data_IF_950840588656
#
_entry.id   IF_950840588656
#
_cell.length_a   1.000
_cell.length_b   1.000
_cell.length_c   1.000
_cell.angle_alpha   90.00
_cell.angle_beta   90.00
_cell.angle_gamma   90.00
#
_symmetry.space_group_name_H-M   'P 1'
#
loop_
_entity.id
_entity.type
_entity.pdbx_description
1 polymer ?
#
# COMPACT_ATOMS: atom_id res chain seq x y z
N UNK A 1 -11.49 17.07 -9.91
CA UNK A 1 -12.31 15.91 -9.43
C UNK A 1 -13.97 16.73 -9.56
N UNK A 2 -13.93 17.33 -10.39
CA UNK A 2 -15.42 18.47 -10.53
C UNK A 2 -16.19 17.75 -10.71
N UNK A 3 -16.54 17.12 -11.87
CA UNK A 3 -16.93 16.18 -12.08
C UNK A 3 -18.11 15.14 -11.26
N UNK A 4 -16.67 14.57 -10.56
CA UNK A 4 -17.64 13.46 -9.28
C UNK A 4 -18.13 14.34 -8.02
N UNK A 5 -17.32 15.34 -7.89
CA UNK A 5 -17.92 16.57 -6.64
C UNK A 5 -19.25 17.11 -7.13
N UNK A 6 -19.54 17.26 -7.70
CA UNK A 6 -20.87 17.70 -8.96
C UNK A 6 -21.97 16.71 -8.39
N UNK A 7 -21.55 14.95 -7.99
CA UNK A 7 -22.88 14.13 -7.96
C UNK A 7 -22.92 14.30 -6.59
N UNK A 8 -21.90 14.30 -5.69
CA UNK A 8 -21.97 14.08 -4.21
C UNK A 8 -20.69 14.23 -3.78
N UNK A 9 -20.22 15.22 -3.51
CA UNK A 9 -18.99 16.20 -2.90
C UNK A 9 -18.63 15.05 -1.30
N UNK A 10 -19.94 15.05 -0.03
CA UNK A 10 -19.72 14.23 0.65
C UNK A 10 -18.78 13.05 0.36
N UNK A 11 -19.98 12.17 -0.75
CA UNK A 11 -19.50 10.74 -0.96
C UNK A 11 -17.90 10.43 -1.37
N UNK A 12 -17.86 11.60 -2.29
CA UNK A 12 -16.20 11.49 -2.66
C UNK A 12 -15.25 11.75 -2.02
N UNK A 13 -15.36 12.94 -0.91
CA UNK A 13 -14.82 13.07 0.67
C UNK A 13 -14.11 11.84 1.19
N UNK A 14 -15.38 11.02 1.18
CA UNK A 14 -15.63 9.85 2.27
C UNK A 14 -14.51 8.96 1.25
N UNK A 15 -14.85 8.96 0.64
CA UNK A 15 -13.81 7.82 -0.77
C UNK A 15 -12.47 7.91 -0.94
N UNK A 16 -12.50 9.36 -0.63
CA UNK A 16 -10.61 9.93 -0.42
C UNK A 16 -9.58 9.85 0.14
N UNK A 17 -10.46 9.87 1.90
CA UNK A 17 -10.35 9.77 2.86
C UNK A 17 -10.11 8.41 3.05
N UNK A 18 -10.94 7.37 2.75
CA UNK A 18 -10.78 5.80 2.75
C UNK A 18 -9.28 5.33 1.93
N UNK A 19 -8.81 6.14 0.75
CA UNK A 19 -7.59 6.25 0.23
C UNK A 19 -6.60 6.44 1.27
N UNK A 20 -6.87 7.97 1.50
CA UNK A 20 -5.67 8.81 2.25
C UNK A 20 -5.27 7.69 3.52
N UNK A 21 -6.69 7.18 4.38
CA UNK A 21 -6.01 6.31 5.87
C UNK A 21 -5.51 5.10 4.82
N UNK A 22 -5.22 4.51 3.79
CA UNK A 22 -4.69 3.56 3.23
C UNK A 22 -3.55 3.93 3.39
N UNK A 23 -3.23 5.00 2.12
CA UNK A 23 -1.51 5.24 2.08
C UNK A 23 -0.94 5.93 3.33
N UNK A 24 -1.31 6.28 4.27
CA UNK A 24 -0.90 6.55 5.75
C UNK A 24 -0.44 5.45 6.60
N UNK A 25 -1.85 4.29 5.91
CA UNK A 25 -0.84 2.73 6.72
C UNK A 25 0.11 2.30 5.49
N UNK A 26 0.06 2.05 4.49
CA UNK A 26 1.38 1.75 3.38
C UNK A 26 2.53 2.34 3.43
N UNK A 27 2.59 3.86 3.34
CA UNK A 27 3.93 4.21 4.22
C UNK A 27 4.70 3.56 5.49
N UNK A 28 4.14 3.40 6.51
CA UNK A 28 4.47 2.64 7.60
C UNK A 28 4.91 1.10 7.67
N UNK A 29 4.03 0.52 6.85
CA UNK A 29 4.31 -0.74 6.64
C UNK A 29 5.95 -0.82 5.52
N UNK A 30 6.04 0.46 4.66
CA UNK A 30 7.16 0.62 3.99
C UNK A 30 8.38 0.78 4.92
N UNK A 31 8.03 1.69 5.60
CA UNK A 31 8.99 1.96 6.76
C UNK A 31 9.73 1.14 7.75
N UNK A 32 8.35 0.03 8.24
CA UNK A 32 8.88 -0.79 9.29
C UNK A 32 9.74 -2.16 8.22
N UNK A 33 9.61 -2.35 7.27
CA UNK A 33 10.26 -3.20 6.09
C UNK A 33 11.47 -2.72 6.31
N UNK A 34 11.15 -1.17 5.51
CA UNK A 34 12.56 -0.61 5.27
C UNK A 34 13.60 -0.87 6.62
N UNK A 35 13.39 -0.14 7.87
CA UNK A 35 13.96 -0.32 8.69
C UNK A 35 14.90 -1.76 9.31
N UNK A 36 14.07 -2.83 8.73
CA UNK A 36 14.49 -4.50 9.03
C UNK A 36 15.22 -4.61 8.33
N UNK A 37 15.10 -4.34 6.87
CA UNK A 37 16.09 -4.68 5.84
C UNK A 37 17.42 -3.75 5.96
N UNK A 38 17.14 -2.57 6.78
CA UNK A 38 18.58 -2.32 7.22
C UNK A 38 19.51 -2.81 8.10
N UNK A 39 18.84 -3.36 8.71
CA UNK A 39 19.78 -4.08 9.96
C UNK A 39 19.81 -5.78 9.20
N UNK A 40 19.69 -6.11 8.12
CA UNK A 40 19.26 -7.87 7.62
C UNK A 40 20.90 -8.10 7.46
N UNK A 41 21.79 -8.87 8.14
CA UNK A 41 22.98 -9.53 7.98
C UNK A 41 23.42 -9.56 6.58
N UNK A 42 22.03 -10.24 5.64
CA UNK A 42 22.01 -10.80 4.53
C UNK A 42 22.20 -9.86 2.98
N UNK A 43 23.12 -9.62 2.24
CA UNK A 43 23.40 -8.82 1.29
C UNK A 43 22.38 -8.60 0.66
N UNK A 44 21.52 -10.01 -0.16
CA UNK A 44 20.30 -9.99 -1.04
C UNK A 44 19.19 -9.12 -0.52
N UNK A 45 18.93 -9.40 0.96
CA UNK A 45 18.23 -8.46 1.44
C UNK A 45 18.07 -6.69 1.48
N UNK A 46 19.81 -6.61 2.09
CA UNK A 46 19.64 -5.11 1.46
C UNK A 46 20.25 -4.52 0.28
N UNK A 47 20.27 -5.27 -0.73
CA UNK A 47 19.51 -4.84 -2.39
C UNK A 47 18.42 -4.45 -2.46
N UNK A 48 17.40 -4.61 -1.52
CA UNK A 48 16.12 -4.49 -2.13
C UNK A 48 16.12 -3.25 -1.40
N UNK A 49 17.03 -2.33 -0.77
CA UNK A 49 16.10 -0.91 -0.12
C UNK A 49 16.24 -0.27 -0.70
N UNK A 50 16.82 0.13 -1.58
CA UNK A 50 16.43 0.86 -2.77
C UNK A 50 15.16 0.91 -3.67
N UNK A 51 14.70 -0.13 -3.47
CA UNK A 51 13.52 0.11 -4.14
C UNK A 51 12.14 -0.24 -2.89
N UNK A 52 12.55 -0.44 -2.05
CA UNK A 52 11.87 0.22 -0.53
C UNK A 52 11.41 1.43 -0.49
N UNK A 53 12.47 1.76 -0.51
CA UNK A 53 12.53 3.48 -0.25
C UNK A 53 11.81 3.86 -1.49
N UNK A 54 12.24 3.64 -2.35
CA UNK A 54 11.28 4.25 -3.46
C UNK A 54 9.91 4.05 -3.87
N UNK A 55 9.17 2.87 -3.20
CA UNK A 55 7.70 2.68 -3.28
C UNK A 55 7.57 3.35 -2.12
N UNK A 56 8.16 3.41 -0.83
CA UNK A 56 7.27 4.35 0.59
C UNK A 56 7.47 5.81 -0.22
N UNK A 57 8.22 6.38 -0.54
CA UNK A 57 8.16 8.00 -1.16
C UNK A 57 6.89 8.09 -2.27
N UNK A 58 6.46 7.15 -3.04
CA UNK A 58 5.57 7.01 -4.23
C UNK A 58 4.75 6.83 -3.28
N UNK A 59 4.30 6.19 -2.09
CA UNK A 59 3.22 5.76 -1.76
C UNK A 59 2.86 7.33 -0.43
N UNK A 60 4.02 8.06 -0.20
CA UNK A 60 3.79 9.72 0.43
C UNK A 60 3.49 10.46 -0.44
N UNK A 61 3.84 10.36 -1.54
CA UNK A 61 3.13 11.00 -2.45
C UNK A 61 2.10 11.06 -2.69
N UNK A 62 1.58 9.88 -2.81
CA UNK A 62 0.13 9.31 -3.17
C UNK A 62 -1.07 10.20 -1.63
N UNK A 63 -0.24 9.68 -0.40
CA UNK A 63 -0.95 10.60 0.74
C UNK A 63 -0.71 11.90 0.25
N UNK A 64 0.03 12.44 0.23
CA UNK A 64 0.02 14.12 0.55
C UNK A 64 -0.38 14.50 -1.08
N UNK A 65 -0.71 14.19 -1.86
CA UNK A 65 -1.83 14.22 -3.29
C UNK A 65 -3.00 13.90 -2.48
N UNK A 66 -3.98 12.99 -2.35
CA UNK A 66 -5.09 12.74 -1.77
C UNK A 66 -5.40 13.83 -0.44
N UNK A 67 -4.74 14.39 0.40
CA UNK A 67 -4.69 15.34 1.09
C UNK A 67 -5.39 16.90 0.97
N UNK A 68 -4.44 17.38 -0.42
CA UNK A 68 -4.58 17.69 -1.19
C UNK A 68 -6.07 18.07 -1.93
N UNK A 69 -6.20 17.11 -2.53
CA UNK A 69 -7.41 17.01 -3.22
C UNK A 69 -8.69 17.13 -2.00
N UNK A 70 -8.53 15.94 -1.10
CA UNK A 70 -9.94 16.58 0.25
C UNK A 70 -10.07 17.88 0.31
N UNK A 71 -8.65 18.15 0.52
CA UNK A 71 -8.71 19.89 1.15
C UNK A 71 -9.46 20.88 0.00
N UNK A 72 -8.91 20.54 -1.27
CA UNK A 72 -9.44 21.18 -2.51
C UNK A 72 -11.49 21.43 -2.97
N UNK A 73 -11.85 19.59 -2.32
CA UNK A 73 -13.17 19.66 -1.96
C UNK A 73 -13.65 20.58 -1.01
N UNK A 74 -13.42 21.04 0.07
CA UNK A 74 -13.43 21.68 1.33
C UNK A 74 -13.68 20.61 2.36
N UNK A 75 -12.70 19.42 2.39
CA UNK A 75 -12.93 18.30 3.26
C UNK A 75 -11.66 18.27 4.08
N UNK A 76 -12.11 18.33 5.29
CA UNK A 76 -10.86 17.91 6.43
C UNK A 76 -10.35 16.29 6.38
N UNK A 77 -8.78 16.74 5.72
CA UNK A 77 -8.01 15.35 5.76
C UNK A 77 -7.76 14.84 6.78
N UNK A 78 -7.98 15.53 7.91
CA UNK A 78 -7.67 14.64 9.71
C UNK A 78 -8.97 14.12 10.05
N UNK A 79 -10.21 14.65 9.29
CA UNK A 79 -11.35 14.02 10.39
C UNK A 79 -11.41 12.50 9.61
N UNK A 80 -12.28 12.13 10.77
CA UNK A 80 -12.34 10.48 10.57
C UNK A 80 -13.39 10.33 9.41
N UNK A 81 -13.50 9.32 8.65
CA UNK A 81 -15.16 9.66 7.76
C UNK A 81 -15.48 8.04 8.18
N UNK A 82 -16.68 7.12 7.54
CA UNK A 82 -17.04 5.92 8.04
C UNK A 82 -15.92 5.52 7.38
N UNK A 83 -16.25 5.49 6.16
CA UNK A 83 -14.71 4.41 5.18
C UNK A 83 -13.27 4.47 5.65
N UNK A 84 -12.73 6.02 5.85
CA UNK A 84 -11.18 5.99 6.14
C UNK A 84 -11.37 5.19 7.75
N UNK A 85 -12.29 5.00 8.99
CA UNK A 85 -11.88 4.52 9.74
C UNK A 85 -12.28 2.75 9.61
N UNK A 86 -13.11 2.35 8.55
CA UNK A 86 -13.00 0.87 7.65
C UNK A 86 -11.79 0.55 7.60
N UNK A 87 -11.08 0.89 6.98
CA UNK A 87 -10.10 0.64 6.41
C UNK A 87 -8.91 1.23 6.98
N UNK A 88 -8.46 2.12 8.26
CA UNK A 88 -7.62 1.97 9.05
C UNK A 88 -7.83 0.33 9.90
N UNK A 89 -9.03 -0.06 10.65
CA UNK A 89 -9.02 -1.34 11.32
C UNK A 89 -8.77 -2.30 10.41
N UNK A 90 -9.07 -2.36 8.64
CA UNK A 90 -8.29 -3.27 7.92
C UNK A 90 -6.55 -3.51 8.22
N UNK A 91 -6.22 -2.36 7.78
CA UNK A 91 -5.11 -1.74 7.76
C UNK A 91 -4.24 -2.24 8.80
N UNK A 92 -4.56 -1.77 10.36
CA UNK A 92 -4.52 -2.11 11.42
C UNK A 92 -4.23 -3.78 11.42
N UNK A 93 -5.02 -4.51 10.64
CA UNK A 93 -4.78 -6.14 10.61
C UNK A 93 -3.37 -6.60 10.30
N UNK A 94 -3.07 -6.07 8.87
CA UNK A 94 -1.72 -5.97 8.06
C UNK A 94 -1.08 -5.39 8.99
N UNK A 95 -0.50 -4.25 9.85
CA UNK A 95 0.51 -4.23 10.66
C UNK A 95 0.42 -5.00 12.23
N UNK A 96 -0.29 -5.24 12.18
CA UNK A 96 -0.29 -6.65 13.15
C UNK A 96 0.22 -8.08 12.86
N UNK A 97 0.28 -8.41 11.52
CA UNK A 97 1.14 -9.55 11.26
C UNK A 97 2.40 -9.26 10.97
N UNK A 98 2.93 -7.65 10.14
CA UNK A 98 4.12 -7.64 10.54
C UNK A 98 4.75 -7.47 11.66
N UNK A 99 4.07 -6.96 13.13
CA UNK A 99 4.50 -7.06 14.45
C UNK A 99 4.52 -8.09 14.63
N UNK A 100 4.08 -9.75 13.99
CA UNK A 100 4.07 -10.54 14.98
C UNK A 100 5.40 -11.38 14.97
N UNK A 101 6.59 -11.33 14.35
CA UNK A 101 7.95 -11.82 14.29
C UNK A 101 9.09 -10.72 13.40
N UNK A 102 9.76 -11.11 13.44
CA UNK A 102 11.17 -10.18 12.60
C UNK A 102 11.18 -11.05 11.26
N UNK A 103 10.45 -11.46 11.25
CA UNK A 103 10.34 -12.74 10.05
C UNK A 103 9.92 -11.50 8.17
N UNK A 104 11.00 -10.93 7.79
CA UNK A 104 11.39 -10.49 6.39
C UNK A 104 10.11 -11.27 5.49
N UNK A 105 10.02 -12.87 4.86
CA UNK A 105 8.89 -13.36 4.38
C UNK A 105 7.46 -13.54 5.09
N UNK A 106 7.78 -13.15 5.72
CA UNK A 106 6.02 -12.84 6.77
C UNK A 106 6.10 -11.32 6.55
N UNK A 107 6.60 -10.52 6.47
CA UNK A 107 6.25 -9.47 6.16
C UNK A 107 6.19 -8.96 4.71
N UNK A 108 6.78 -9.34 3.69
CA UNK A 108 6.49 -9.73 2.30
C UNK A 108 5.14 -9.66 1.93
N UNK A 109 4.42 -11.28 2.89
CA UNK A 109 3.43 -11.69 3.03
C UNK A 109 2.33 -10.79 3.21
N UNK A 110 2.91 -10.03 4.79
CA UNK A 110 2.10 -8.62 4.98
C UNK A 110 1.70 -7.63 3.46
N UNK A 111 2.28 -6.94 3.33
CA UNK A 111 2.52 -6.20 2.22
C UNK A 111 1.97 -6.91 0.88
N UNK A 112 2.43 -7.87 1.21
CA UNK A 112 1.22 -8.05 -0.66
C UNK A 112 -0.32 -8.17 -0.30
N UNK A 113 -0.59 -8.92 0.70
CA UNK A 113 -2.20 -8.41 0.94
C UNK A 113 -2.51 -6.80 1.14
N UNK A 114 -1.57 -5.65 1.69
CA UNK A 114 -2.04 -4.47 1.33
C UNK A 114 -2.16 -3.76 0.31
N UNK A 115 -0.96 -4.69 -0.73
CA UNK A 115 -0.91 -4.16 -2.17
C UNK A 115 -1.65 -4.79 -3.48
N UNK A 116 -2.04 -6.15 -2.90
CA UNK A 116 -3.53 -5.96 -3.36
C UNK A 116 -4.34 -5.51 -3.40
N UNK A 117 -4.79 -4.93 -2.22
CA UNK A 117 -6.10 -4.09 -1.67
C UNK A 117 -5.90 -2.76 -1.78
N UNK A 118 -4.44 -2.25 -2.52
CA UNK A 118 -4.91 -1.01 -2.77
C UNK A 118 -4.92 -0.95 -4.61
N UNK A 119 -4.04 -1.76 -5.15
CA UNK A 119 -4.29 -2.03 -6.18
C UNK A 119 -5.92 -1.79 -6.94
N UNK A 120 -6.39 -2.51 -6.28
CA UNK A 120 -7.81 -2.66 -6.30
C UNK A 120 -9.37 -1.42 -5.83
N UNK A 121 -8.29 -0.58 -4.52
CA UNK A 121 -8.44 0.83 -4.47
C UNK A 121 -8.53 1.89 -5.73
N UNK A 122 -7.19 1.81 -6.05
CA UNK A 122 -6.94 2.74 -7.14
C UNK A 122 -7.93 2.11 -8.67
N UNK A 123 -8.12 0.77 -8.81
CA UNK A 123 -8.84 0.55 -9.96
C UNK A 123 -10.34 1.32 -10.08
N UNK A 124 -10.79 0.75 -8.51
CA UNK A 124 -12.45 1.59 -8.22
C UNK A 124 -12.40 2.66 -8.83
N UNK A 125 -11.31 3.80 -8.42
CA UNK A 125 -11.28 5.16 -7.97
C UNK A 125 -11.68 5.35 -9.73
N UNK A 126 -10.61 4.85 -10.65
CA UNK A 126 -10.24 4.79 -12.13
C UNK A 126 -11.69 4.64 -12.85
N UNK A 127 -12.80 3.31 -12.21
CA UNK A 127 -13.85 2.99 -12.88
C UNK A 127 -14.95 4.19 -12.38
N UNK A 128 -14.63 4.64 -11.49
CA UNK A 128 -15.58 5.48 -10.33
C UNK A 128 -15.16 6.70 -11.62
N UNK A 129 -14.17 7.10 -11.51
CA UNK A 129 -14.11 8.28 -12.14
C UNK A 129 -14.23 8.51 -13.73
N UNK A 130 -14.66 7.52 -14.27
CA UNK A 130 -15.08 6.84 -15.97
C UNK A 130 -16.57 7.17 -16.19
N UNK A 131 -17.20 6.36 -14.96
CA UNK A 131 -18.24 6.15 -15.37
C UNK A 131 -18.97 7.15 -15.24
N UNK A 132 -18.54 8.57 -14.52
CA UNK A 132 -18.84 9.71 -14.40
C UNK A 132 -18.69 10.78 -14.92
N UNK A 133 -17.33 10.45 -15.95
CA UNK A 133 -16.68 11.63 -16.99
C UNK A 133 -16.07 12.21 -16.55
N UNK A 134 -15.22 11.81 -15.59
CA UNK A 134 -14.41 12.84 -14.79
C UNK A 134 -13.00 12.48 -15.04
N UNK A 135 -12.43 12.93 -16.61
CA UNK A 135 -11.35 11.95 -17.26
C UNK A 135 -10.15 12.99 -16.15
N UNK A 136 -10.09 14.34 -15.66
CA UNK A 136 -9.19 14.60 -15.48
C UNK A 136 -8.72 13.85 -14.06
N UNK A 137 -9.83 13.78 -13.43
CA UNK A 137 -10.28 12.90 -11.89
C UNK A 137 -9.29 10.88 -12.72
N UNK A 138 -9.91 10.43 -14.14
CA UNK A 138 -9.58 9.61 -14.19
C UNK A 138 -7.95 9.44 -14.58
N UNK A 139 -7.55 10.55 -14.76
CA UNK A 139 -6.09 10.56 -15.23
C UNK A 139 -5.02 10.73 -14.02
N UNK A 140 -5.23 11.24 -13.05
CA UNK A 140 -4.69 10.92 -12.22
C UNK A 140 -4.54 10.16 -11.26
N UNK A 141 -6.05 9.45 -10.80
CA UNK A 141 -5.98 7.86 -10.16
C UNK A 141 -5.48 6.49 -11.21
N UNK A 142 -5.48 7.14 -12.52
CA UNK A 142 -4.62 5.93 -13.58
C UNK A 142 -2.71 6.07 -13.35
N UNK A 143 -3.01 7.36 -13.25
CA UNK A 143 -0.97 7.91 -12.19
C UNK A 143 -0.68 6.73 -11.52
N UNK A 144 -1.61 6.61 -10.31
CA UNK A 144 -1.05 5.96 -9.14
C UNK A 144 -1.43 4.80 -9.55
N UNK A 145 -2.39 4.14 -10.01
CA UNK A 145 -2.73 2.79 -10.15
C UNK A 145 -1.51 2.16 -11.00
N UNK A 146 -1.06 2.81 -11.78
CA UNK A 146 0.39 2.29 -12.31
C UNK A 146 1.09 1.99 -11.31
N UNK A 147 1.58 2.62 -10.47
CA UNK A 147 2.39 3.30 -9.63
C UNK A 147 2.37 1.71 -8.74
N UNK A 148 1.25 1.56 -7.86
CA UNK A 148 0.54 0.51 -7.45
C UNK A 148 0.89 -1.26 -8.34
N UNK A 149 0.46 -1.00 -9.77
CA UNK A 149 0.53 -2.30 -10.54
C UNK A 149 2.06 -2.78 -10.15
N UNK A 150 3.39 -1.55 -10.06
CA UNK A 150 4.54 -2.18 -9.95
C UNK A 150 5.01 -2.28 -8.69
N UNK A 151 4.55 -1.59 -7.38
CA UNK A 151 4.47 -2.12 -6.18
C UNK A 151 4.39 -3.71 -5.89
N UNK A 152 2.54 -3.82 -6.27
CA UNK A 152 2.47 -5.39 -6.73
C UNK A 152 3.21 -6.65 -7.19
N UNK A 153 3.55 -5.74 -8.50
CA UNK A 153 4.38 -6.62 -9.07
C UNK A 153 5.91 -6.96 -8.19
N UNK A 154 6.87 -5.80 -8.22
CA UNK A 154 7.74 -5.97 -7.01
C UNK A 154 7.21 -7.05 -5.86
N UNK A 155 6.55 -6.87 -4.82
CA UNK A 155 6.16 -7.43 -3.57
C UNK A 155 6.03 -9.12 -4.09
N UNK A 156 5.15 -9.09 -4.87
CA UNK A 156 4.86 -10.58 -5.62
C UNK A 156 6.10 -11.18 -5.92
N UNK A 157 7.10 -10.54 -6.72
CA UNK A 157 8.36 -11.06 -7.22
C UNK A 157 9.61 -11.68 -6.02
N UNK A 158 9.07 -10.97 -4.81
CA UNK A 158 10.44 -10.55 -3.99
C UNK A 158 10.18 -11.72 -2.90
N UNK A 159 8.76 -12.04 -2.74
CA UNK A 159 7.96 -12.70 -1.78
C UNK A 159 8.06 -14.19 -2.59
N UNK A 160 8.22 -14.74 -3.90
CA UNK A 160 8.26 -15.66 -4.56
C UNK A 160 9.65 -16.00 -4.34
N UNK A 161 10.57 -15.04 -4.63
CA UNK A 161 11.78 -15.82 -4.61
C UNK A 161 12.17 -16.38 -2.79
N UNK A 162 11.60 -15.38 -2.07
CA UNK A 162 12.12 -15.50 -0.69
C UNK A 162 11.54 -17.38 -0.47
N UNK A 163 10.22 -17.20 -0.70
CA UNK A 163 9.48 -18.68 -0.87
C UNK A 163 10.35 -19.63 -1.06
N UNK A 164 10.47 -19.48 -2.43
CA UNK A 164 11.25 -20.27 -3.59
C UNK A 164 13.00 -20.67 -2.29
N UNK A 165 13.82 -20.04 -1.71
CA UNK A 165 14.70 -20.01 -1.14
C UNK A 165 14.46 -20.71 -0.04
N UNK A 166 13.35 -20.78 0.77
CA UNK A 166 12.92 -21.61 2.16
C UNK A 166 12.98 -22.59 1.72
N UNK A 167 11.77 -23.15 0.90
CA UNK A 167 11.31 -24.75 0.09
C UNK A 167 12.73 -25.36 -0.14
N UNK A 168 13.72 -24.61 -0.75
CA UNK A 168 15.23 -25.12 -0.94
C UNK A 168 15.91 -25.50 -0.12
N UNK A 169 15.76 -25.27 1.09
CA UNK A 169 16.66 -25.63 2.30
C UNK A 169 16.04 -26.93 2.52
N UNK A 170 16.81 -27.65 2.60
CA UNK A 170 16.54 -29.04 2.93
C UNK A 170 16.38 -29.19 4.51
N UNK A 171 15.50 -30.05 5.04
CA UNK A 171 14.91 -30.29 6.67
C UNK A 171 15.96 -30.31 7.56
N UNK A 172 16.20 -29.47 8.21
CA UNK A 172 17.18 -30.03 9.30
C UNK A 172 17.90 -30.77 9.84
N UNK A 173 19.24 -31.68 9.91
CA UNK A 173 19.54 -32.79 9.63
C UNK A 173 19.31 -33.28 11.60
N UNK A 174 18.91 -34.14 11.69
CA UNK A 174 18.49 -34.57 12.79
C UNK A 174 19.85 -34.81 13.97
N UNK A 175 19.18 -34.18 15.15
CA UNK A 175 20.23 -34.12 16.35
C UNK A 175 21.03 -35.68 15.98
N UNK A 176 22.23 -35.25 16.36
CA UNK A 176 23.34 -36.84 16.70
C UNK A 176 23.36 -37.20 17.61
N UNK A 177 22.85 -38.31 17.70
CA UNK A 177 22.12 -39.42 18.84
C UNK A 177 23.56 -39.53 19.75
#
# INVERSE_FOLDING_TARGET
>A
MDKLAKKNVGKVIDLLSERLAFERAAVKLYDTLHARLRVATDPALRALLEQIEHDRDEEKEHEEWLEEQIRALGGDAHAPTERSVLVRAESEGVERVMRRDDSIPHDFHALLTAELADNAGWDLLVQIADEFGDSAAKKEFKKRLREEERHLLFVRKTLLELTKQEVSVGPPSPPEA
#
